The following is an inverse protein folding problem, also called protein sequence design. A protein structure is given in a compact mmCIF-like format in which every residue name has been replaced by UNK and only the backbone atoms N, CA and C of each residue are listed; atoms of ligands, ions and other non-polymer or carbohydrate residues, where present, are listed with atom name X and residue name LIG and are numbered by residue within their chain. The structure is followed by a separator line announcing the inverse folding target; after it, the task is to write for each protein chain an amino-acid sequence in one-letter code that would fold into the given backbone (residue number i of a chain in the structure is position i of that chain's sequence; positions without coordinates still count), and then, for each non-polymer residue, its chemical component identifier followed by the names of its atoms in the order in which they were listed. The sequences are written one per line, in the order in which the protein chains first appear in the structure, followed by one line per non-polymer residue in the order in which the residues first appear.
data_IF_570672082215
#
_entry.id   IF_570672082215
#
_cell.length_a   1.000
_cell.length_b   1.000
_cell.length_c   1.000
_cell.angle_alpha   90.00
_cell.angle_beta   90.00
_cell.angle_gamma   90.00
#
_symmetry.space_group_name_H-M   'P 1'
#
loop_
_entity.id
_entity.type
_entity.pdbx_description
1 polymer ?
#
# COMPACT_ATOMS: atom_id res chain seq x y z
N UNK A 1 5.41 1.25 14.51
CA UNK A 1 4.86 2.80 15.48
C UNK A 1 4.09 2.96 14.71
N UNK A 2 3.47 2.92 13.25
CA UNK A 2 2.73 3.04 12.91
C UNK A 2 1.83 2.09 12.01
N UNK A 3 1.08 2.55 11.33
CA UNK A 3 0.09 1.72 10.27
C UNK A 3 0.88 2.22 9.51
N UNK A 4 1.68 1.03 8.23
CA UNK A 4 2.68 0.92 7.22
C UNK A 4 1.98 1.75 6.20
N UNK A 5 -0.29 0.93 6.25
CA UNK A 5 -1.15 0.92 5.28
C UNK A 5 -1.57 2.60 5.12
N UNK A 6 -1.89 2.91 6.40
CA UNK A 6 -2.95 4.23 6.49
C UNK A 6 -2.08 5.07 6.83
N UNK A 7 -0.48 5.19 7.62
CA UNK A 7 -0.16 5.89 8.70
C UNK A 7 -0.46 6.67 10.10
N UNK A 8 -2.01 5.77 10.40
CA UNK A 8 -2.28 6.07 11.36
C UNK A 8 -1.30 6.22 12.44
N UNK A 9 -1.30 6.84 13.92
CA UNK A 9 -0.81 6.64 14.81
C UNK A 9 -1.15 5.32 15.88
N UNK A 10 -0.30 4.62 16.15
CA UNK A 10 -0.75 3.22 16.73
C UNK A 10 0.21 1.49 16.45
N UNK A 11 0.45 0.99 17.48
CA UNK A 11 0.97 0.35 17.34
C UNK A 11 0.21 -1.02 16.21
N UNK A 12 1.83 -1.30 15.34
CA UNK A 12 0.66 -2.03 14.18
C UNK A 12 2.01 -3.47 14.12
N UNK A 13 1.40 -4.46 14.25
CA UNK A 13 2.37 -5.89 14.50
C UNK A 13 1.99 -6.90 14.64
N UNK A 14 2.61 -8.24 14.62
CA UNK A 14 2.42 -9.30 14.93
C UNK A 14 3.20 -10.28 16.07
N UNK A 15 2.88 -10.82 16.98
CA UNK A 15 3.85 -11.65 17.70
C UNK A 15 3.74 -12.83 17.71
N UNK A 16 4.37 -14.31 18.14
CA UNK A 16 4.10 -15.43 18.24
C UNK A 16 4.93 -15.61 19.78
N UNK A 17 3.74 -16.59 20.78
CA UNK A 17 4.44 -17.55 21.66
C UNK A 17 5.40 -18.84 21.21
N UNK A 18 6.10 -19.30 21.76
CA UNK A 18 7.35 -19.84 22.19
C UNK A 18 7.72 -20.45 20.94
N UNK A 19 8.16 -19.07 19.71
CA UNK A 19 8.65 -19.61 18.30
C UNK A 19 10.15 -18.61 18.46
N UNK A 20 10.33 -19.23 17.17
CA UNK A 20 11.77 -18.49 16.58
C UNK A 20 11.30 -17.29 15.48
N UNK A 21 11.81 -16.64 15.03
CA UNK A 21 11.37 -15.37 14.30
C UNK A 21 11.10 -15.83 12.75
N UNK A 22 12.05 -17.06 12.58
CA UNK A 22 10.88 -17.98 10.57
C UNK A 22 10.01 -18.47 11.21
N UNK A 23 9.78 -18.67 12.32
CA UNK A 23 7.77 -19.17 12.23
C UNK A 23 7.04 -17.34 11.97
N UNK A 24 7.43 -16.49 12.18
CA UNK A 24 6.60 -15.76 11.25
C UNK A 24 6.35 -15.08 10.24
N UNK A 25 7.54 -15.28 9.75
CA UNK A 25 7.79 -15.49 8.71
C UNK A 25 7.01 -16.28 7.97
N UNK A 26 7.24 -17.65 8.52
CA UNK A 26 7.41 -18.33 7.40
C UNK A 26 4.90 -19.19 7.37
N UNK A 27 4.63 -18.56 7.90
CA UNK A 27 3.46 -18.62 7.85
C UNK A 27 2.65 -19.82 8.37
N UNK A 28 3.58 -21.22 9.32
CA UNK A 28 3.16 -21.81 9.85
C UNK A 28 2.18 -22.03 11.06
N UNK A 29 2.24 -21.60 11.69
CA UNK A 29 1.51 -20.94 12.78
C UNK A 29 0.90 -19.02 12.47
N UNK A 30 -0.60 -19.22 13.09
CA UNK A 30 -1.34 -17.73 13.20
C UNK A 30 -0.88 -17.09 13.71
N UNK A 31 0.16 -15.56 13.82
CA UNK A 31 0.20 -14.99 14.81
C UNK A 31 -0.77 -14.05 15.45
N UNK A 32 -0.31 -13.42 16.43
CA UNK A 32 -1.35 -12.71 17.27
C UNK A 32 -0.93 -11.10 17.16
N UNK A 33 -1.97 -10.71 17.01
CA UNK A 33 -2.06 -9.01 17.15
C UNK A 33 -1.34 -8.41 18.43
N UNK A 34 -0.42 -7.26 17.56
CA UNK A 34 0.33 -6.52 18.74
C UNK A 34 -0.26 -6.29 20.39
N UNK A 35 -1.35 -5.53 19.57
CA UNK A 35 -2.47 -5.58 21.22
C UNK A 35 -2.75 -6.67 21.88
N UNK A 36 -2.78 -7.81 21.56
CA UNK A 36 -3.20 -8.52 22.34
C UNK A 36 -1.73 -9.36 23.44
N UNK A 37 -0.88 -8.33 23.40
CA UNK A 37 0.16 -8.55 24.14
C UNK A 37 0.16 -8.00 25.34
N UNK A 38 -0.67 -6.87 25.66
CA UNK A 38 -0.70 -5.87 26.55
C UNK A 38 -1.58 -6.99 27.70
N UNK A 39 -2.24 -8.16 27.13
CA UNK A 39 -3.52 -8.98 28.11
C UNK A 39 -2.28 -9.76 28.54
N UNK A 40 -1.64 -10.76 27.23
CA UNK A 40 -0.50 -11.78 27.96
C UNK A 40 0.42 -11.39 28.40
N UNK A 41 1.48 -10.13 28.02
CA UNK A 41 2.78 -9.63 28.51
C UNK A 41 2.76 -8.33 29.12
N UNK A 42 1.99 -7.79 30.26
CA UNK A 42 1.61 -6.28 30.17
C UNK A 42 3.43 -5.86 30.69
N UNK A 43 3.90 -6.50 31.25
CA UNK A 43 5.44 -6.00 31.63
C UNK A 43 6.25 -5.53 30.57
N UNK A 44 5.85 -6.41 29.60
CA UNK A 44 7.41 -6.39 28.24
C UNK A 44 6.03 -5.82 27.12
N UNK A 45 4.84 -5.60 27.34
CA UNK A 45 4.40 -4.66 26.49
C UNK A 45 4.99 -3.23 27.25
N UNK A 46 4.56 -3.11 28.31
CA UNK A 46 4.68 -1.45 28.94
C UNK A 46 6.03 -0.93 28.17
N UNK A 47 7.04 -1.79 28.62
CA UNK A 47 8.75 -1.70 27.64
C UNK A 47 9.11 -1.69 26.88
N UNK A 48 8.25 -2.37 25.50
CA UNK A 48 7.72 -2.26 24.11
C UNK A 48 7.37 -0.89 23.68
N UNK A 49 6.30 -0.10 24.37
CA UNK A 49 5.88 1.18 24.01
C UNK A 49 7.25 2.16 24.28
N UNK A 50 7.65 1.54 25.92
CA UNK A 50 8.53 3.14 25.90
C UNK A 50 9.69 3.22 25.24
N UNK A 51 10.01 1.60 24.35
CA UNK A 51 11.42 1.74 23.01
C UNK A 51 10.57 2.11 21.72
N UNK A 52 9.38 2.07 21.53
CA UNK A 52 8.97 2.45 20.33
C UNK A 52 9.11 4.06 20.37
N UNK A 53 8.44 4.45 21.56
CA UNK A 53 8.78 6.28 21.33
C UNK A 53 9.79 6.79 21.75
N UNK A 54 10.53 5.82 22.05
CA UNK A 54 12.34 6.37 22.40
C UNK A 54 12.54 6.45 20.93
N UNK A 55 11.96 5.17 19.97
CA UNK A 55 13.51 4.99 19.54
C UNK A 55 12.39 5.95 18.05
N UNK A 56 11.43 5.88 17.73
CA UNK A 56 10.75 7.05 16.74
C UNK A 56 11.13 8.57 17.06
N UNK A 57 10.87 9.01 18.27
CA UNK A 57 11.62 10.06 18.70
C UNK A 57 12.92 10.32 18.25
N UNK A 58 13.91 9.40 18.31
CA UNK A 58 15.33 9.29 18.19
C UNK A 58 15.72 9.37 16.85
N UNK A 59 14.70 8.78 15.43
CA UNK A 59 14.86 8.58 13.86
C UNK A 59 13.90 9.56 13.54
N UNK A 60 13.07 10.57 14.46
CA UNK A 60 12.32 11.76 13.95
C UNK A 60 11.35 10.57 12.65
N UNK A 61 10.96 9.51 12.55
CA UNK A 61 10.48 8.64 11.59
C UNK A 61 9.57 7.54 12.37
N UNK A 62 8.91 6.81 11.72
CA UNK A 62 8.15 5.47 12.18
C UNK A 62 9.16 4.17 12.16
N UNK A 63 9.23 3.60 12.79
CA UNK A 63 9.93 2.40 13.02
C UNK A 63 8.96 0.88 12.90
N UNK A 64 10.07 0.26 11.92
CA UNK A 64 9.84 -1.42 11.92
C UNK A 64 10.65 -1.92 12.80
N UNK A 65 10.20 -2.80 14.03
CA UNK A 65 10.96 -3.43 14.54
C UNK A 65 10.99 -4.73 15.13
N UNK A 66 11.72 -5.47 15.16
CA UNK A 66 11.57 -7.16 15.81
C UNK A 66 12.15 -6.96 17.11
N UNK A 67 11.79 -7.68 17.73
CA UNK A 67 11.68 -8.09 19.56
C UNK A 67 11.80 -9.40 19.45
N UNK A 68 11.87 -10.11 21.23
CA UNK A 68 12.04 -11.00 21.10
C UNK A 68 11.55 -10.79 23.41
N UNK A 69 10.83 -11.86 23.50
CA UNK A 69 10.60 -11.41 25.18
C UNK A 69 11.16 -12.99 25.70
N UNK A 70 11.98 -12.68 26.68
CA UNK A 70 12.19 -13.55 27.29
C UNK A 70 12.24 -13.59 28.51
N UNK A 71 11.81 -14.72 29.77
CA UNK A 71 11.86 -14.26 30.87
C UNK A 71 10.98 -13.14 31.63
N UNK A 72 10.44 -12.64 30.58
CA UNK A 72 9.41 -11.75 31.01
C UNK A 72 9.76 -10.19 30.70
N UNK A 73 11.32 -10.34 30.04
CA UNK A 73 12.05 -8.97 29.68
C UNK A 73 12.02 -8.97 27.98
N UNK A 74 12.31 -7.43 27.60
CA UNK A 74 12.08 -7.38 26.57
C UNK A 74 13.79 -7.38 26.22
N UNK A 75 13.70 -8.08 24.55
CA UNK A 75 14.76 -7.90 24.08
C UNK A 75 14.51 -6.85 22.49
N UNK A 76 15.23 -5.89 21.97
CA UNK A 76 15.28 -5.67 21.09
C UNK A 76 15.91 -6.27 19.98
N UNK A 77 15.37 -6.68 19.12
CA UNK A 77 16.42 -7.31 17.86
C UNK A 77 17.38 -7.18 16.78
N UNK A 78 16.38 -5.56 16.58
CA UNK A 78 16.32 -4.77 15.25
C UNK A 78 15.41 -3.56 14.83
N UNK A 79 16.12 -2.47 14.41
CA UNK A 79 15.22 -1.24 14.91
C UNK A 79 15.41 -0.73 12.94
N UNK A 80 14.48 -0.33 11.97
CA UNK A 80 14.44 0.19 10.52
C UNK A 80 13.44 1.17 10.64
N UNK A 81 13.81 2.47 9.26
CA UNK A 81 12.07 3.17 8.81
C UNK A 81 11.73 1.89 8.39
N UNK A 82 9.92 1.79 8.85
CA UNK A 82 9.47 1.41 8.23
C UNK A 82 8.79 1.80 7.11
N UNK A 83 9.03 0.24 6.07
CA UNK A 83 7.87 0.46 4.74
C UNK A 83 7.19 0.83 4.52
N UNK A 84 6.96 1.33 4.28
CA UNK A 84 4.94 2.44 4.09
C UNK A 84 4.27 2.16 2.26
N UNK A 85 3.09 2.36 2.69
CA UNK A 85 2.62 2.91 1.09
C UNK A 85 2.75 4.20 0.79
N UNK A 86 2.55 5.20 -0.59
CA UNK A 86 2.78 6.36 -0.69
C UNK A 86 1.76 6.90 0.31
N UNK A 87 0.07 6.50 0.26
CA UNK A 87 -0.91 7.28 1.55
C UNK A 87 0.03 7.27 2.78
N UNK A 88 0.16 6.29 3.10
CA UNK A 88 0.83 6.67 4.75
C UNK A 88 2.19 7.44 4.87
N UNK A 89 3.15 7.24 3.72
CA UNK A 89 4.13 8.55 3.98
C UNK A 89 3.78 9.86 4.02
N UNK A 90 2.42 10.16 3.11
CA UNK A 90 2.05 11.03 3.18
C UNK A 90 1.32 11.93 4.51
N UNK A 91 0.97 10.92 5.09
CA UNK A 91 0.15 10.69 6.43
C UNK A 91 1.74 11.03 7.62
N UNK A 92 2.15 10.33 7.55
CA UNK A 92 3.43 9.94 8.34
C UNK A 92 4.19 11.48 8.52
N UNK A 93 4.52 12.01 7.21
CA UNK A 93 4.88 13.30 7.15
C UNK A 93 4.50 14.55 7.44
N UNK A 94 3.01 14.80 7.60
CA UNK A 94 2.27 15.40 8.45
C UNK A 94 1.87 15.19 10.07
N UNK A 95 1.87 14.02 10.01
CA UNK A 95 1.56 14.09 11.47
C UNK A 95 3.28 14.37 12.25
N UNK A 96 4.40 13.98 11.52
CA UNK A 96 5.76 14.48 12.35
C UNK A 96 5.63 15.78 12.09
N UNK A 97 5.10 16.77 11.48
CA UNK A 97 5.42 18.05 11.61
C UNK A 97 4.18 18.92 12.50
N UNK A 98 2.95 18.39 12.69
CA UNK A 98 2.08 18.13 13.37
C UNK A 98 2.71 17.85 14.82
N UNK A 99 3.12 16.97 15.15
CA UNK A 99 3.86 16.37 16.10
C UNK A 99 5.30 17.44 17.09
N UNK A 100 5.61 17.80 16.11
CA UNK A 100 6.79 19.22 16.04
C UNK A 100 8.08 17.96 15.87
N UNK A 101 7.95 16.91 15.35
CA UNK A 101 9.39 16.09 15.02
C UNK A 101 9.96 16.41 14.11
N UNK A 102 9.40 16.85 13.15
CA UNK A 102 10.05 17.73 11.70
C UNK A 102 9.63 19.05 11.52
N UNK A 103 11.04 19.35 10.54
CA UNK A 103 10.23 20.58 10.07
C UNK A 103 9.07 20.53 8.66
N UNK A 104 8.85 21.54 7.78
CA UNK A 104 7.69 21.37 6.50
C UNK A 104 8.55 20.96 5.93
N UNK A 105 10.13 21.27 5.60
CA UNK A 105 11.06 21.63 4.70
C UNK A 105 11.45 19.68 4.56
N UNK A 106 11.95 19.39 6.17
CA UNK A 106 12.69 18.24 6.33
C UNK A 106 11.21 16.71 5.56
N UNK A 107 9.82 17.55 6.02
CA UNK A 107 8.60 16.26 5.94
C UNK A 107 8.87 16.20 4.13
N UNK A 108 8.79 17.20 3.64
CA UNK A 108 8.76 17.44 2.36
C UNK A 108 10.36 16.34 1.85
N UNK A 109 11.15 16.56 2.19
CA UNK A 109 12.49 15.45 2.06
C UNK A 109 11.82 14.40 2.15
N UNK A 110 11.39 13.87 3.08
CA UNK A 110 10.97 12.33 3.49
C UNK A 110 10.48 11.62 2.43
N UNK A 111 9.80 12.72 1.38
CA UNK A 111 8.84 12.19 0.27
C UNK A 111 9.27 11.55 -0.93
N UNK A 112 9.02 10.18 -1.18
CA UNK A 112 9.85 9.94 -2.71
C UNK A 112 8.96 10.70 -3.71
N UNK A 113 9.21 11.46 -5.23
CA UNK A 113 8.63 11.89 -5.50
C UNK A 113 7.23 11.03 -6.48
N UNK A 114 8.11 9.88 -6.41
CA UNK A 114 7.30 8.22 -7.24
C UNK A 114 5.86 8.23 -6.70
N UNK A 115 5.81 8.24 -5.66
CA UNK A 115 4.77 7.99 -4.47
C UNK A 115 3.64 9.22 -4.99
N UNK A 116 3.85 10.05 -5.09
CA UNK A 116 2.95 11.51 -5.80
C UNK A 116 2.29 11.19 -7.12
N UNK A 117 2.80 10.24 -7.88
CA UNK A 117 2.43 10.26 -8.95
C UNK A 117 1.31 8.91 -9.21
N UNK A 118 1.46 8.18 -8.11
CA UNK A 118 0.44 7.23 -7.64
C UNK A 118 -0.35 7.31 -7.16
N UNK A 119 -0.60 8.53 -5.97
CA UNK A 119 -1.44 9.28 -5.40
C UNK A 119 -2.87 10.20 -6.46
N UNK A 120 -2.25 10.37 -8.07
CA UNK A 120 -2.73 11.64 -8.35
C UNK A 120 -3.58 10.61 -9.17
N UNK A 121 -3.67 9.26 -9.40
CA UNK A 121 -3.85 8.21 -10.42
C UNK A 121 -5.60 8.05 -9.60
N UNK A 122 -6.65 8.17 -10.09
CA UNK A 122 -8.26 7.35 -9.88
C UNK A 122 -7.74 6.37 -8.71
N UNK A 123 -8.44 6.13 -7.82
CA UNK A 123 -8.61 4.76 -7.23
C UNK A 123 -9.98 4.36 -6.95
N UNK A 124 -10.46 2.97 -6.52
CA UNK A 124 -11.37 2.58 -5.97
C UNK A 124 -11.39 3.29 -4.61
N UNK A 125 -12.95 2.91 -4.39
CA UNK A 125 -12.94 3.18 -2.78
C UNK A 125 -12.91 1.90 -2.19
N UNK A 126 -12.01 2.10 -0.93
CA UNK A 126 -11.29 1.08 -0.52
C UNK A 126 -11.83 -0.36 -0.09
N UNK A 127 -13.69 0.87 0.95
CA UNK A 127 -14.67 -0.59 1.06
C UNK A 127 -15.20 -1.28 0.09
N UNK A 128 -15.68 -0.33 -1.59
CA UNK A 128 -15.81 -0.93 -2.38
C UNK A 128 -15.21 -2.17 -3.11
N UNK A 129 -13.89 -1.81 -2.74
CA UNK A 129 -12.82 -2.92 -3.46
C UNK A 129 -12.69 -3.94 -2.30
N UNK A 130 -12.49 -3.80 -1.44
CA UNK A 130 -13.35 -5.16 -0.33
C UNK A 130 -14.15 -6.01 -0.47
N UNK A 131 -15.42 -5.69 -1.04
CA UNK A 131 -16.71 -6.06 -1.12
C UNK A 131 -16.64 -6.90 -2.15
N UNK A 132 -15.48 -6.43 -3.11
CA UNK A 132 -15.83 -6.52 -4.49
C UNK A 132 -15.40 -8.48 -4.57
N UNK A 133 -15.85 -8.95 -5.63
CA UNK A 133 -15.30 -10.60 -6.13
C UNK A 133 -14.71 -10.19 -7.48
N UNK A 134 -13.16 -10.18 -7.43
CA UNK A 134 -12.60 -10.29 -8.59
C UNK A 134 -12.74 -11.26 -9.59
N UNK A 135 -13.24 -11.16 -10.63
CA UNK A 135 -13.30 -12.13 -12.14
C UNK A 135 -12.08 -12.82 -12.54
N UNK A 136 -10.73 -12.18 -12.50
CA UNK A 136 -9.70 -12.26 -13.19
C UNK A 136 -8.08 -11.26 -12.12
N UNK A 137 -7.24 -11.83 -12.12
CA UNK A 137 -6.38 -10.93 -12.31
C UNK A 137 -5.30 -10.98 -13.48
N UNK A 138 -5.16 -9.67 -13.76
CA UNK A 138 -3.81 -9.25 -14.80
C UNK A 138 -2.96 -8.27 -14.38
N UNK A 139 -1.13 -8.58 -15.35
CA UNK A 139 -0.34 -7.81 -15.04
C UNK A 139 -0.80 -5.78 -14.87
N UNK A 140 -0.51 -5.01 -14.30
CA UNK A 140 -1.22 -4.17 -13.73
C UNK A 140 0.21 -2.94 -15.00
N UNK A 141 -0.56 -2.74 -16.09
CA UNK A 141 0.58 -1.61 -16.45
C UNK A 141 0.92 -0.22 -16.31
N UNK A 142 0.03 0.43 -15.65
CA UNK A 142 -0.57 1.64 -15.55
C UNK A 142 -0.80 1.56 -14.15
N UNK A 143 -0.61 2.19 -13.39
CA UNK A 143 -0.96 3.17 -12.19
C UNK A 143 -2.69 3.58 -12.05
N UNK A 144 -3.68 3.10 -11.28
CA UNK A 144 -4.88 3.81 -11.25
C UNK A 144 -5.54 2.71 -11.41
N UNK A 145 -7.25 3.43 -11.36
CA UNK A 145 -8.34 2.62 -11.43
C UNK A 145 -9.60 3.45 -12.36
N UNK A 146 -10.12 2.13 -13.24
CA UNK A 146 -11.15 2.47 -14.31
C UNK A 146 -12.23 1.95 -14.42
N UNK A 147 -13.18 2.77 -14.39
CA UNK A 147 -14.67 1.67 -14.65
C UNK A 147 -15.44 2.57 -15.63
N UNK A 148 -15.65 1.51 -16.54
CA UNK A 148 -16.97 1.44 -17.64
C UNK A 148 -17.70 0.36 -18.11
N UNK A 149 -18.20 0.47 -19.66
CA UNK A 149 -19.06 -0.58 -20.02
C UNK A 149 -18.11 -0.98 -21.08
N UNK A 150 -17.72 -2.35 -21.21
CA UNK A 150 -16.90 -3.03 -22.00
C UNK A 150 -16.94 -3.07 -23.21
N UNK A 151 -16.45 -2.66 -24.37
CA UNK A 151 -15.91 -2.43 -25.76
C UNK A 151 -15.16 -3.21 -26.42
N UNK A 152 -15.36 -3.96 -27.96
CA UNK A 152 -14.14 -4.49 -27.98
C UNK A 152 -13.52 -4.20 -29.41
N UNK A 153 -13.28 -3.38 -29.93
CA UNK A 153 -12.77 -2.42 -31.02
C UNK A 153 -13.13 -1.59 -30.88
N UNK A 154 -11.69 -0.73 -31.62
CA UNK A 154 -11.93 0.72 -30.77
C UNK A 154 -12.24 1.66 -31.54
N UNK A 155 -13.72 1.32 -32.80
CA UNK A 155 -14.05 2.25 -33.34
C UNK A 155 -15.20 2.41 -31.98
N UNK A 156 -15.73 1.10 -31.50
CA UNK A 156 -17.08 1.41 -30.61
C UNK A 156 -16.77 2.10 -29.55
N UNK A 157 -15.15 2.05 -28.63
CA UNK A 157 -14.59 2.83 -27.99
C UNK A 157 -14.76 4.47 -28.11
N UNK A 158 -14.87 4.64 -29.38
CA UNK A 158 -14.78 6.15 -30.06
C UNK A 158 -16.36 6.82 -30.16
N UNK A 159 -16.85 5.49 -30.78
CA UNK A 159 -18.41 6.03 -30.53
C UNK A 159 -19.33 6.23 -29.10
N UNK A 160 -18.68 5.04 -28.45
CA UNK A 160 -19.35 5.37 -27.29
C UNK A 160 -18.85 6.13 -26.23
N UNK A 161 -17.78 7.03 -26.47
CA UNK A 161 -17.20 7.75 -25.54
C UNK A 161 -17.71 9.02 -26.61
N UNK A 162 -17.70 9.32 -27.29
CA UNK A 162 -18.42 10.57 -27.57
C UNK A 162 -19.73 10.46 -27.81
N UNK A 163 -20.71 9.51 -26.99
CA UNK A 163 -21.70 9.74 -26.48
C UNK A 163 -21.60 9.95 -25.17
N UNK A 164 -20.62 10.50 -24.40
CA UNK A 164 -20.17 10.70 -22.74
C UNK A 164 -20.08 9.14 -22.14
N UNK A 165 -20.52 8.35 -22.25
CA UNK A 165 -20.19 6.90 -22.30
C UNK A 165 -18.61 6.56 -21.39
N UNK A 166 -18.68 6.08 -20.24
CA UNK A 166 -17.06 5.62 -20.10
C UNK A 166 -16.71 4.02 -20.44
N UNK A 167 -16.01 3.62 -21.11
CA UNK A 167 -15.88 2.85 -21.70
C UNK A 167 -14.33 1.96 -21.37
N UNK A 168 -14.37 0.52 -21.59
CA UNK A 168 -13.35 -0.01 -20.92
C UNK A 168 -12.85 -1.30 -22.49
N UNK A 169 -11.57 -0.71 -22.84
CA UNK A 169 -11.65 -1.37 -24.53
C UNK A 169 -10.94 -2.86 -24.31
N UNK A 170 -11.19 -3.77 -24.59
CA UNK A 170 -10.70 -5.33 -24.24
C UNK A 170 -10.57 -5.85 -25.33
N UNK A 171 -9.50 -6.23 -25.52
CA UNK A 171 -8.60 -7.04 -26.85
C UNK A 171 -7.86 -8.09 -26.56
N UNK A 172 -7.95 -8.65 -27.36
CA UNK A 172 -6.78 -9.89 -27.92
C UNK A 172 -5.11 -9.35 -27.26
N UNK A 173 -4.90 -8.50 -27.95
CA UNK A 173 -3.92 -7.32 -28.59
C UNK A 173 -4.26 -5.94 -28.50
N UNK A 174 -3.42 -5.03 -28.99
CA UNK A 174 -3.55 -4.23 -29.11
C UNK A 174 -2.40 -3.74 -30.23
N UNK A 175 -2.65 -2.87 -31.40
CA UNK A 175 -2.21 -2.73 -32.68
C UNK A 175 -2.31 -0.64 -32.88
N UNK A 176 -0.75 -0.12 -33.43
CA UNK A 176 -1.12 1.14 -33.81
C UNK A 176 -2.21 1.64 -34.17
N UNK A 177 -3.42 0.89 -34.51
CA UNK A 177 -4.49 1.69 -35.57
C UNK A 177 -5.56 1.64 -34.28
N UNK A 178 -5.28 0.86 -32.84
CA UNK A 178 -6.62 0.83 -32.32
C UNK A 178 -6.20 2.32 -31.29
N UNK A 179 -5.16 3.12 -31.87
CA UNK A 179 -4.99 4.01 -30.46
C UNK A 179 -5.86 5.43 -30.43
N UNK A 180 -6.77 5.52 -31.16
CA UNK A 180 -7.80 6.72 -31.17
C UNK A 180 -8.69 6.14 -30.10
N UNK A 181 -9.34 4.81 -30.03
CA UNK A 181 -10.18 3.86 -29.48
C UNK A 181 -9.78 3.75 -28.11
N UNK A 182 -7.97 3.62 -27.83
CA UNK A 182 -7.27 3.64 -26.98
C UNK A 182 -7.49 4.96 -25.78
N UNK A 183 -7.30 5.85 -26.64
CA UNK A 183 -7.32 7.40 -26.08
C UNK A 183 -8.93 7.42 -25.71
N UNK A 184 -10.01 7.05 -26.22
CA UNK A 184 -11.46 7.22 -25.57
C UNK A 184 -11.55 6.66 -24.49
N UNK A 185 -10.93 5.37 -24.12
CA UNK A 185 -11.35 4.36 -22.84
C UNK A 185 -10.84 5.01 -22.03
N UNK A 186 -11.23 4.84 -20.77
CA UNK A 186 -11.03 5.15 -19.39
C UNK A 186 -9.81 4.04 -18.99
N UNK A 187 -9.39 2.67 -19.49
CA UNK A 187 -8.99 1.89 -19.43
C UNK A 187 -8.52 0.54 -20.62
N UNK A 188 -7.86 0.34 -20.79
CA UNK A 188 -7.92 -0.99 -21.42
C UNK A 188 -6.88 -2.51 -20.78
N UNK A 189 -8.01 -3.58 -21.36
CA UNK A 189 -7.78 -4.76 -20.59
C UNK A 189 -7.31 -5.35 -22.00
N UNK A 190 -6.03 -6.15 -22.40
CA UNK A 190 -5.78 -7.09 -23.07
C UNK A 190 -5.31 -8.44 -22.82
N UNK A 191 -5.81 -9.53 -23.70
CA UNK A 191 -5.64 -11.11 -22.78
C UNK A 191 -3.86 -11.29 -23.63
N UNK A 192 -3.65 -10.87 -24.10
CA UNK A 192 -2.00 -11.07 -24.19
C UNK A 192 -1.11 -9.60 -24.28
N UNK A 193 -0.24 -9.34 -23.45
CA UNK A 193 0.88 -8.27 -23.99
C UNK A 193 1.51 -8.23 -22.31
N UNK A 194 2.65 -7.53 -22.36
CA UNK A 194 3.52 -7.24 -21.27
C UNK A 194 3.91 -5.69 -21.39
N UNK A 195 4.48 -5.61 -20.53
CA UNK A 195 4.97 -4.42 -19.73
C UNK A 195 5.22 -3.17 -20.77
N UNK A 196 5.79 -4.15 -21.83
CA UNK A 196 6.26 -2.99 -23.12
C UNK A 196 5.48 -3.13 -24.15
N UNK A 197 4.19 -3.41 -24.37
CA UNK A 197 3.30 -3.86 -24.95
C UNK A 197 2.20 -2.48 -25.31
N UNK A 198 2.00 -2.06 -26.50
CA UNK A 198 1.50 -0.96 -26.96
C UNK A 198 0.12 -0.60 -25.79
N UNK A 199 -0.76 -1.57 -25.17
CA UNK A 199 -1.88 -1.35 -24.16
C UNK A 199 -1.07 -0.83 -22.71
N UNK A 200 0.38 -1.07 -22.81
CA UNK A 200 1.06 -0.54 -21.46
C UNK A 200 2.07 0.46 -21.55
N UNK A 201 2.37 0.99 -22.85
CA UNK A 201 2.98 2.48 -23.21
C UNK A 201 1.85 3.58 -23.41
#
# INVERSE_FOLDING_TARGET
TRDPATGENGLFGEFLTNAQGEDVVAGVRTPMHISEMEEKFPEAFVQFKQVCETLEKHYRDMQDMEFTVEHGKLYMLQTRNGKRTAKAALKIACDLVDEGMRTEEEAVAMIDPRNLDTLLHPQFDAAALKAATPMAKALGASPGAACGKVVFTADDAVEWAARGEKVILVRLETSPEDITGMKSAQGILTVRGGMTSHAAV
#
